data_IF_470339793549
#
_entry.id   IF_470339793549
#
_cell.length_a   1.000
_cell.length_b   1.000
_cell.length_c   1.000
_cell.angle_alpha   90.00
_cell.angle_beta   90.00
_cell.angle_gamma   90.00
#
_symmetry.space_group_name_H-M   'P 1'
#
loop_
_entity.id
_entity.type
_entity.pdbx_description
1 polymer ?
#
# COMPACT_ATOMS: atom_id res chain seq x y z
N UNK A 1 -5.94 16.41 -56.66
CA UNK A 1 -6.07 14.94 -56.70
C UNK A 1 -4.22 14.74 -56.09
N UNK A 2 -4.32 14.83 -54.32
CA UNK A 2 -3.15 13.65 -54.20
C UNK A 2 -2.87 13.92 -52.45
N UNK A 3 -3.87 13.33 -52.01
CA UNK A 3 -3.60 13.11 -50.35
C UNK A 3 -2.22 12.19 -49.86
N UNK A 4 -1.65 12.56 -48.53
CA UNK A 4 -1.23 11.72 -47.91
C UNK A 4 -0.28 11.76 -47.10
N UNK A 5 0.09 11.57 -45.68
CA UNK A 5 -0.63 11.53 -44.77
C UNK A 5 -0.38 11.93 -43.38
N UNK A 6 -0.98 12.35 -42.71
CA UNK A 6 -0.33 12.97 -40.88
C UNK A 6 0.16 12.03 -40.19
N UNK A 7 1.38 11.89 -40.04
CA UNK A 7 2.22 10.82 -39.54
C UNK A 7 1.68 10.60 -37.77
N UNK A 8 0.97 9.71 -37.82
CA UNK A 8 0.22 9.53 -36.43
C UNK A 8 0.77 8.39 -35.92
N UNK A 9 1.91 9.32 -34.84
CA UNK A 9 2.26 8.48 -33.94
C UNK A 9 1.71 7.89 -33.20
N UNK A 10 0.86 6.49 -33.21
CA UNK A 10 0.30 5.82 -32.22
C UNK A 10 1.84 5.50 -32.25
N UNK A 11 2.13 6.13 -30.48
CA UNK A 11 3.09 5.81 -28.86
C UNK A 11 2.68 4.31 -28.92
N UNK A 12 3.11 3.18 -29.56
CA UNK A 12 2.95 1.95 -29.13
C UNK A 12 3.67 1.76 -27.55
N UNK A 13 2.45 1.77 -26.80
CA UNK A 13 2.52 1.85 -25.38
C UNK A 13 3.12 0.38 -25.22
N UNK A 14 4.07 1.31 -24.82
CA UNK A 14 5.61 -0.91 -24.56
C UNK A 14 4.70 -0.99 -23.21
N UNK A 15 5.13 -2.25 -23.16
CA UNK A 15 4.43 -2.99 -21.49
C UNK A 15 4.98 -2.46 -20.62
N UNK A 16 6.10 -1.69 -20.33
CA UNK A 16 6.55 -0.69 -19.25
C UNK A 16 5.74 -0.07 -18.82
N UNK A 17 4.68 0.42 -19.51
CA UNK A 17 3.53 1.80 -18.78
C UNK A 17 2.72 1.43 -18.52
N UNK A 18 2.32 -0.33 -18.41
CA UNK A 18 0.85 -0.91 -17.68
C UNK A 18 1.31 -0.59 -16.67
N UNK A 19 0.28 0.10 -15.73
CA UNK A 19 -0.16 0.07 -14.67
C UNK A 19 -1.08 -0.84 -13.74
N UNK A 20 -1.00 -1.48 -12.59
CA UNK A 20 -1.86 -2.17 -11.75
C UNK A 20 -2.11 -1.24 -10.99
N UNK A 21 -3.36 -2.04 -10.51
CA UNK A 21 -3.53 -1.32 -8.86
C UNK A 21 -3.53 -3.00 -7.46
N UNK A 22 -3.20 -2.37 -6.65
CA UNK A 22 -3.57 -3.58 -5.52
C UNK A 22 -3.91 -2.78 -4.13
N UNK A 23 -5.42 -3.19 -3.53
CA UNK A 23 -5.64 -2.66 -2.48
C UNK A 23 -5.07 -3.37 -1.17
N UNK A 24 -4.81 -2.67 0.24
CA UNK A 24 -4.58 -2.81 1.26
C UNK A 24 -5.49 -2.49 2.01
N UNK A 25 -6.24 -3.26 3.00
CA UNK A 25 -6.43 -3.13 4.50
C UNK A 25 -5.43 -2.53 5.38
N UNK A 26 -5.36 -1.22 5.63
CA UNK A 26 -4.72 -0.87 6.62
C UNK A 26 -5.40 -0.89 7.85
N UNK A 27 -5.02 -1.84 9.18
CA UNK A 27 -5.46 -1.78 10.40
C UNK A 27 -5.50 -0.61 11.85
N UNK A 28 -4.30 -1.35 11.94
CA UNK A 28 -3.80 -0.31 13.18
C UNK A 28 -2.17 -1.04 13.18
N UNK A 29 -1.81 0.02 14.01
CA UNK A 29 -0.07 -0.08 14.78
C UNK A 29 -0.69 -0.41 16.06
N UNK A 30 0.28 -1.08 16.68
CA UNK A 30 0.71 -1.43 18.11
C UNK A 30 2.17 -0.91 18.87
N UNK A 31 2.51 -0.06 19.47
CA UNK A 31 3.17 0.29 20.35
C UNK A 31 4.59 1.30 19.31
N UNK A 32 3.93 1.85 19.00
CA UNK A 32 4.83 3.17 18.14
C UNK A 32 5.88 3.61 18.91
N UNK A 33 6.97 3.99 18.59
CA UNK A 33 7.35 5.52 19.18
C UNK A 33 6.63 6.72 18.86
N UNK A 34 6.81 7.09 20.40
CA UNK A 34 5.84 8.40 20.68
C UNK A 34 7.08 9.66 20.24
N UNK A 35 6.40 10.30 18.81
CA UNK A 35 7.37 11.33 18.73
C UNK A 35 7.24 12.60 18.65
N UNK A 36 6.00 12.95 19.60
CA UNK A 36 5.21 14.00 19.85
C UNK A 36 5.42 14.17 21.96
N UNK A 37 6.54 14.69 22.10
CA UNK A 37 6.08 14.76 23.56
C UNK A 37 5.64 15.72 23.69
N UNK A 38 4.97 16.66 23.35
CA UNK A 38 4.66 18.05 24.17
C UNK A 38 2.67 17.70 23.80
N UNK A 39 2.42 17.05 22.99
CA UNK A 39 1.05 16.80 21.84
C UNK A 39 0.68 15.55 22.06
N UNK A 40 -0.86 15.29 21.98
CA UNK A 40 -1.32 14.25 21.59
C UNK A 40 -0.47 13.60 20.09
N UNK A 41 -0.07 12.36 19.81
CA UNK A 41 0.29 11.83 18.55
C UNK A 41 -0.79 11.58 17.88
N UNK A 42 -0.87 11.81 16.89
CA UNK A 42 -2.41 12.13 15.58
C UNK A 42 -1.52 11.24 14.51
N UNK A 43 -1.88 9.87 14.63
CA UNK A 43 -0.81 9.02 13.11
C UNK A 43 -1.99 8.57 12.21
N UNK A 44 -1.33 8.59 11.20
CA UNK A 44 -1.70 8.48 9.73
C UNK A 44 -0.53 7.47 8.84
N UNK A 45 -1.34 6.51 7.67
CA UNK A 45 -0.18 5.68 7.26
C UNK A 45 0.03 6.46 5.55
N UNK A 46 1.05 6.40 5.48
CA UNK A 46 1.01 6.80 3.75
C UNK A 46 1.91 4.97 3.10
N UNK A 47 1.34 5.02 2.05
CA UNK A 47 1.06 3.39 1.36
C UNK A 47 1.68 3.95 0.05
N UNK A 48 2.47 3.03 -0.58
CA UNK A 48 2.89 3.39 -1.79
C UNK A 48 3.84 1.76 -2.33
N UNK A 49 4.18 1.67 -3.71
CA UNK A 49 4.92 0.55 -4.26
C UNK A 49 6.00 1.35 -4.49
N UNK A 50 6.04 2.08 -5.55
CA UNK A 50 6.86 3.52 -6.32
C UNK A 50 6.08 4.64 -5.83
N UNK A 51 7.10 5.48 -4.93
CA UNK A 51 6.82 6.71 -4.70
C UNK A 51 6.43 7.63 -5.41
N UNK A 52 7.61 7.79 -7.02
CA UNK A 52 7.01 8.49 -8.08
C UNK A 52 5.95 8.18 -8.81
N UNK A 53 5.17 6.86 -8.80
CA UNK A 53 3.84 6.56 -9.70
C UNK A 53 3.00 6.85 -8.62
N UNK A 54 2.42 6.42 -7.62
CA UNK A 54 1.19 6.60 -6.99
C UNK A 54 1.26 6.47 -5.32
N UNK A 55 1.30 7.18 -4.42
CA UNK A 55 0.68 7.60 -2.95
C UNK A 55 -0.40 7.75 -2.31
N UNK A 56 -0.88 7.07 -1.51
CA UNK A 56 -2.13 7.49 -1.13
C UNK A 56 -1.70 7.68 0.51
N UNK A 57 -2.97 8.13 1.74
CA UNK A 57 -2.78 7.98 2.58
C UNK A 57 -3.56 7.41 3.34
N UNK A 58 -3.90 7.00 4.53
CA UNK A 58 -5.09 6.74 4.94
C UNK A 58 -5.36 7.80 6.23
N UNK A 59 -7.15 8.31 6.83
CA UNK A 59 -7.41 9.15 7.76
C UNK A 59 -6.40 9.49 8.90
N UNK A 60 -6.63 10.18 9.51
CA UNK A 60 -5.08 10.45 10.93
C UNK A 60 -6.87 9.87 11.63
N UNK A 61 -5.75 9.31 12.74
CA UNK A 61 -6.58 8.81 13.93
C UNK A 61 -5.83 10.21 14.89
N UNK A 62 -6.90 10.61 15.66
CA UNK A 62 -6.94 11.57 16.86
C UNK A 62 -6.91 10.85 17.95
N UNK A 63 -6.94 9.58 18.28
CA UNK A 63 -6.91 9.26 19.51
C UNK A 63 -5.96 8.11 19.71
N UNK A 64 -5.94 7.14 18.27
CA UNK A 64 -4.89 5.80 19.80
C UNK A 64 -3.22 6.35 19.86
N UNK A 65 -3.28 7.21 19.54
CA UNK A 65 -1.79 7.85 19.95
C UNK A 65 -0.55 6.77 19.31
N UNK A 66 -0.18 6.12 20.52
CA UNK A 66 1.37 4.90 19.92
C UNK A 66 0.52 3.92 19.20
N UNK A 67 -1.06 3.74 19.38
CA UNK A 67 -1.41 2.19 18.96
C UNK A 67 -2.80 2.76 18.06
N UNK A 68 -2.12 3.49 16.86
CA UNK A 68 -3.27 4.23 16.16
C UNK A 68 -3.95 2.80 15.40
N UNK A 69 -5.54 2.84 14.82
CA UNK A 69 -6.34 2.32 13.97
C UNK A 69 -6.63 3.54 13.00
N UNK A 70 -6.82 2.56 11.61
CA UNK A 70 -7.39 3.42 10.88
C UNK A 70 -8.60 2.53 9.90
N UNK A 71 -8.17 1.09 9.97
CA UNK A 71 -9.47 0.48 9.75
C UNK A 71 -9.92 0.83 8.07
N UNK A 72 -8.83 1.18 7.24
CA UNK A 72 -9.41 1.69 5.80
C UNK A 72 -8.36 1.37 4.19
N UNK A 73 -9.57 0.85 4.07
CA UNK A 73 -9.11 -0.03 2.76
C UNK A 73 -8.17 0.98 1.57
N UNK A 74 -7.14 1.24 1.39
CA UNK A 74 -6.38 1.96 0.68
C UNK A 74 -5.68 1.21 -0.74
N UNK A 75 -5.77 2.01 -1.97
CA UNK A 75 -5.30 1.66 -3.19
C UNK A 75 -4.24 2.24 -3.87
N UNK A 76 -3.30 1.45 -4.55
CA UNK A 76 -1.82 1.69 -4.72
C UNK A 76 -1.59 1.36 -6.05
N UNK A 77 -1.40 2.20 -7.36
CA UNK A 77 -0.97 2.00 -8.38
C UNK A 77 0.61 1.68 -8.37
N UNK A 78 1.08 1.01 -9.64
CA UNK A 78 2.45 0.81 -9.79
C UNK A 78 2.78 -0.24 -11.15
N UNK A 79 3.83 -0.34 -11.77
CA UNK A 79 3.83 -0.71 -12.86
C UNK A 79 3.75 -2.27 -12.72
N UNK A 80 3.18 -2.41 -14.05
CA UNK A 80 2.79 -4.28 -13.72
C UNK A 80 3.92 -4.89 -13.52
N UNK A 81 5.39 -4.86 -14.46
CA UNK A 81 6.57 -5.34 -14.82
C UNK A 81 7.20 -5.20 -13.08
N UNK A 82 7.08 -4.37 -11.90
CA UNK A 82 7.27 -4.80 -11.01
C UNK A 82 7.32 -6.47 -10.05
N UNK A 83 5.38 -6.35 -10.11
CA UNK A 83 5.37 -7.42 -9.96
C UNK A 83 5.75 -8.68 -10.60
N UNK A 84 6.18 -8.74 -11.47
CA UNK A 84 6.80 -9.86 -11.96
C UNK A 84 7.84 -10.10 -12.14
N UNK A 85 9.05 -9.16 -12.15
CA UNK A 85 10.42 -9.21 -12.29
C UNK A 85 11.36 -8.54 -11.21
N UNK A 86 10.79 -8.01 -10.52
CA UNK A 86 11.60 -7.54 -9.36
C UNK A 86 10.77 -8.16 -8.08
N UNK A 87 11.44 -9.04 -7.30
CA UNK A 87 11.58 -9.89 -5.70
C UNK A 87 11.76 -8.75 -4.97
N UNK A 88 12.29 -7.44 -4.86
CA UNK A 88 12.17 -6.55 -3.75
C UNK A 88 10.84 -5.99 -3.75
N UNK A 89 10.05 -5.45 -5.03
CA UNK A 89 8.82 -4.70 -4.94
C UNK A 89 8.36 -5.15 -4.09
N UNK A 90 7.60 -4.13 -3.71
CA UNK A 90 6.86 -4.25 -1.85
C UNK A 90 6.08 -3.07 -2.30
N UNK A 91 4.74 -3.27 -1.21
CA UNK A 91 4.06 -2.34 -0.60
C UNK A 91 4.74 -2.01 0.55
N UNK A 92 5.08 -0.78 0.91
CA UNK A 92 5.87 -0.20 1.87
C UNK A 92 4.71 0.78 2.42
N UNK A 93 4.51 1.03 3.85
CA UNK A 93 3.99 1.67 4.84
C UNK A 93 4.51 2.59 5.34
N UNK A 94 5.34 3.94 5.15
CA UNK A 94 5.48 4.90 5.99
C UNK A 94 4.01 5.54 6.91
N UNK A 95 4.58 5.90 8.09
CA UNK A 95 3.56 5.73 9.24
C UNK A 95 4.48 7.29 10.46
N UNK A 96 3.25 8.41 10.07
CA UNK A 96 3.80 10.00 10.50
C UNK A 96 2.75 10.23 11.56
N UNK A 97 3.39 11.15 12.19
CA UNK A 97 2.67 11.88 13.08
C UNK A 97 1.88 13.25 12.68
N UNK A 98 1.25 13.21 12.36
CA UNK A 98 0.44 14.64 11.98
C UNK A 98 0.86 15.84 12.98
N UNK A 99 1.15 16.89 12.35
CA UNK A 99 1.36 17.72 13.10
C UNK A 99 0.92 19.71 12.47
N UNK A 100 0.95 20.46 13.36
CA UNK A 100 0.90 21.70 12.88
C UNK A 100 2.15 22.28 12.23
N UNK A 101 3.19 22.33 12.33
CA UNK A 101 4.39 22.68 11.30
C UNK A 101 4.84 22.10 10.40
N UNK A 102 5.03 20.84 11.01
CA UNK A 102 4.98 19.84 9.84
C UNK A 102 5.26 18.28 10.35
N UNK A 103 4.65 16.67 9.59
CA UNK A 103 4.47 15.65 9.88
C UNK A 103 5.92 15.28 10.36
N UNK A 104 5.70 14.19 11.07
CA UNK A 104 6.85 13.82 11.76
C UNK A 104 6.68 12.12 11.56
N UNK A 105 8.36 11.85 10.54
CA UNK A 105 8.17 10.37 10.47
C UNK A 105 7.89 9.52 12.26
N UNK A 106 7.58 8.52 11.58
CA UNK A 106 7.47 7.05 13.39
C UNK A 106 8.52 6.45 12.84
N UNK A 107 7.72 5.53 11.78
CA UNK A 107 8.68 4.43 11.58
C UNK A 107 7.94 3.83 9.94
N UNK A 108 8.26 2.98 9.27
CA UNK A 108 8.17 1.86 8.07
C UNK A 108 8.24 1.12 7.95
N UNK A 109 6.83 -0.22 7.21
CA UNK A 109 7.21 -1.17 7.53
C UNK A 109 6.33 -1.38 5.78
N UNK A 110 7.31 -3.03 5.27
CA UNK A 110 7.63 -3.46 4.32
C UNK A 110 6.87 -4.67 4.00
N UNK A 111 5.96 -4.89 2.86
CA UNK A 111 5.21 -6.09 2.63
C UNK A 111 5.54 -6.64 1.04
N UNK A 112 6.51 -7.66 0.63
CA UNK A 112 7.35 -7.87 0.08
C UNK A 112 5.83 -8.34 -1.10
N UNK A 113 5.94 -7.84 -2.68
CA UNK A 113 4.50 -8.23 -3.18
C UNK A 113 4.22 -9.63 -3.68
N UNK A 114 5.73 -10.43 -3.82
CA UNK A 114 5.61 -11.43 -4.14
C UNK A 114 5.33 -12.71 -2.62
N UNK A 115 5.29 -12.35 -1.23
CA UNK A 115 5.28 -12.98 -0.61
C UNK A 115 3.57 -12.53 -0.51
N UNK A 116 2.55 -11.89 -0.90
CA UNK A 116 0.87 -11.61 -0.86
C UNK A 116 0.16 -11.86 -2.41
N UNK A 117 0.86 -11.69 -3.19
CA UNK A 117 0.34 -11.59 -4.63
C UNK A 117 0.22 -12.76 -5.15
N UNK A 118 -0.35 -13.36 -5.70
CA UNK A 118 -0.16 -14.75 -6.70
C UNK A 118 0.31 -14.36 -7.80
N UNK A 119 1.70 -15.00 -8.52
CA UNK A 119 1.82 -15.34 -9.64
C UNK A 119 1.36 -16.93 -10.49
N UNK A 120 0.21 -15.99 -10.75
CA UNK A 120 -0.54 -16.93 -11.50
C UNK A 120 -2.22 -17.18 -11.86
N UNK A 121 -2.28 -17.59 -13.36
CA UNK A 121 -4.51 -17.08 -13.86
C UNK A 121 -4.87 -16.95 -12.93
N UNK A 122 -5.70 -15.98 -13.37
CA UNK A 122 -7.29 -15.18 -12.51
C UNK A 122 -8.09 -16.37 -13.19
N UNK A 123 -7.57 -17.91 -13.63
CA UNK A 123 -9.11 -19.11 -13.43
C UNK A 123 -8.78 -20.16 -12.77
N UNK A 124 -7.80 -20.03 -11.59
CA UNK A 124 -7.91 -21.24 -10.75
C UNK A 124 -8.68 -20.33 -9.30
N UNK A 125 -9.28 -21.21 -8.38
CA UNK A 125 -10.29 -20.99 -7.74
C UNK A 125 -9.52 -20.63 -6.61
N UNK A 126 -8.94 -19.32 -5.85
CA UNK A 126 -9.85 -18.92 -4.33
C UNK A 126 -9.11 -20.06 -3.62
N UNK A 127 -8.28 -20.99 -3.51
CA UNK A 127 -7.71 -21.46 -2.59
C UNK A 127 -6.28 -20.86 -1.46
N UNK A 128 -6.00 -19.34 -1.21
CA UNK A 128 -5.66 -18.95 0.04
C UNK A 128 -6.45 -17.62 0.17
N UNK A 129 -7.11 -18.15 1.53
CA UNK A 129 -7.97 -16.86 1.82
C UNK A 129 -6.59 -15.36 2.64
N UNK A 130 -7.44 -14.27 2.20
CA UNK A 130 -7.01 -13.55 3.06
C UNK A 130 -6.07 -13.32 4.17
N UNK A 131 -5.01 -12.94 4.03
CA UNK A 131 -3.88 -13.50 5.38
C UNK A 131 -3.89 -12.08 6.12
N UNK A 132 -4.16 -12.18 7.09
CA UNK A 132 -3.73 -11.00 8.46
C UNK A 132 -2.20 -11.17 8.12
N UNK A 133 -1.33 -10.33 7.97
CA UNK A 133 -0.14 -9.70 8.39
C UNK A 133 0.40 -8.96 9.64
N UNK A 134 1.17 -8.95 10.36
CA UNK A 134 1.92 -8.09 11.27
C UNK A 134 3.22 -8.11 11.45
N UNK A 135 3.11 -7.02 10.96
CA UNK A 135 4.41 -6.72 9.93
C UNK A 135 5.42 -5.95 11.22
N UNK A 136 6.46 -5.69 11.26
CA UNK A 136 7.51 -5.07 11.94
C UNK A 136 7.40 -3.87 11.51
N UNK A 137 7.42 -2.50 12.13
CA UNK A 137 7.67 -0.88 11.96
C UNK A 137 9.14 -0.79 12.54
N UNK A 138 10.11 -0.55 11.37
CA UNK A 138 11.10 0.17 11.62
C UNK A 138 11.31 1.75 11.93
N UNK A 139 12.14 1.89 12.74
CA UNK A 139 12.70 3.52 13.04
C UNK A 139 13.63 3.63 11.84
N UNK A 140 13.14 5.14 11.55
CA UNK A 140 14.40 6.00 10.86
C UNK A 140 15.94 5.46 11.29
N UNK A 141 15.86 5.56 12.93
CA UNK A 141 17.11 4.87 13.30
C UNK A 141 17.93 3.49 13.52
N UNK A 142 17.24 2.80 12.56
CA UNK A 142 17.39 1.33 12.22
C UNK A 142 16.59 0.50 13.50
N UNK A 143 16.37 0.70 14.55
CA UNK A 143 15.74 -0.16 15.57
C UNK A 143 14.46 -0.46 15.61
N UNK A 144 13.79 -1.69 15.39
CA UNK A 144 12.34 -1.97 15.37
C UNK A 144 11.38 -1.49 16.66
N UNK A 145 10.94 -0.89 16.33
CA UNK A 145 9.92 -0.74 17.38
C UNK A 145 8.46 -0.60 17.08
N UNK A 146 6.92 -1.45 17.68
CA UNK A 146 5.73 -1.33 17.36
C UNK A 146 5.07 -2.40 16.09
N UNK A 147 4.41 -2.39 15.94
CA UNK A 147 3.73 -3.34 15.17
C UNK A 147 2.74 -2.64 14.13
N UNK A 148 2.47 -3.63 12.80
CA UNK A 148 1.47 -2.56 11.93
C UNK A 148 0.97 -4.23 11.53
N UNK A 149 -0.76 -4.00 11.56
CA UNK A 149 -1.65 -4.89 11.21
C UNK A 149 -2.04 -4.68 9.89
N UNK A 150 -2.41 -5.54 9.00
CA UNK A 150 -2.90 -4.78 7.43
C UNK A 150 -3.31 -6.49 6.83
N UNK A 151 -4.19 -6.25 5.92
CA UNK A 151 -4.30 -7.40 4.90
C UNK A 151 -4.01 -6.78 3.41
N UNK A 152 -3.67 -8.03 2.77
CA UNK A 152 -3.45 -7.93 1.17
C UNK A 152 -4.35 -9.09 0.64
N UNK A 153 -5.21 -8.80 -0.37
CA UNK A 153 -5.75 -9.53 -0.92
C UNK A 153 -4.59 -10.44 -1.73
N UNK A 154 -5.01 -11.96 -2.06
CA UNK A 154 -3.63 -12.46 -3.16
C UNK A 154 -4.03 -11.89 -4.37
N UNK A 155 -5.15 -11.77 -4.89
CA UNK A 155 -5.84 -11.64 -6.21
C UNK A 155 -5.28 -10.12 -6.42
N UNK A 156 -5.17 -8.93 -5.60
CA UNK A 156 -4.67 -7.74 -5.32
C UNK A 156 -5.66 -6.86 -5.11
N UNK A 157 -7.04 -7.35 -4.97
CA UNK A 157 -8.19 -6.85 -4.91
C UNK A 157 -9.40 -7.24 -3.85
N UNK A 158 -9.73 -6.72 -3.30
CA UNK A 158 -11.01 -7.23 -2.49
C UNK A 158 -11.59 -8.09 -3.25
N UNK A 159 -12.13 -9.31 -3.01
CA UNK A 159 -13.15 -9.58 -3.84
C UNK A 159 -14.91 -8.98 -3.79
N UNK A 160 -15.38 -8.34 -3.85
CA UNK A 160 -16.57 -8.17 -3.42
C UNK A 160 -17.26 -9.44 -3.08
N UNK A 161 -17.74 -9.90 -1.52
CA UNK A 161 -18.61 -10.67 -1.89
C UNK A 161 -19.84 -10.35 -2.26
N UNK A 162 -20.51 -11.00 -3.37
CA UNK A 162 -21.57 -11.05 -3.68
C UNK A 162 -22.51 -11.37 -2.43
N UNK A 163 -23.42 -10.85 -2.17
CA UNK A 163 -23.72 -10.93 -0.97
C UNK A 163 -25.07 -11.71 -1.57
N UNK A 164 -25.15 -12.92 -1.12
CA UNK A 164 -26.39 -14.34 -1.23
C UNK A 164 -27.94 -13.34 -1.34
N UNK A 165 -28.01 -12.63 -1.90
CA UNK A 165 -29.74 -12.40 -2.07
C UNK A 165 -30.21 -13.63 -1.39
N UNK A 166 -31.01 -14.00 -0.32
CA UNK A 166 -31.15 -15.02 0.32
C UNK A 166 -33.14 -14.63 -0.35
#
# INVERSE_FOLDING_TARGET
MMNNILDSRKKIQQPEDQLREIEVLIISAQDLKNVKHLTKMKAYAVVYVEKDVHVTKTHIDEHGRTNPTWNEVVKVKFHAKLAENDVLAAVNVDICAHGHVREKPVGSARVLLCNVLKRGDASEPADNPIRRLTVQVWRSSVRPQGLLNLWVPPTGRFLMRRESVV
#
